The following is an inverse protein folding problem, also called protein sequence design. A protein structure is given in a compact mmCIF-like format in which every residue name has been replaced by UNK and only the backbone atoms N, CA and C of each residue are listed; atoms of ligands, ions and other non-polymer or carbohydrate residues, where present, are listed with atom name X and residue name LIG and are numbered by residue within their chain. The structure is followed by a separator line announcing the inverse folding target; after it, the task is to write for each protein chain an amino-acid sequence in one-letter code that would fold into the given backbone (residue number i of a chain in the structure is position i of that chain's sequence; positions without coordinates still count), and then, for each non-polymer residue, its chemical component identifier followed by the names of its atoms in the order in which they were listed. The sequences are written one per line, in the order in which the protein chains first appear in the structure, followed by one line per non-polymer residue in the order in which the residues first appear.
data_IF_027572936076
#
_entry.id   IF_027572936076
#
_cell.length_a   1.000
_cell.length_b   1.000
_cell.length_c   1.000
_cell.angle_alpha   90.00
_cell.angle_beta   90.00
_cell.angle_gamma   90.00
#
_symmetry.space_group_name_H-M   'P 1'
#
loop_
_entity.id
_entity.type
_entity.pdbx_description
1 polymer ?
#
# COMPACT_ATOMS: atom_id res chain seq x y z
N UNK A 1 21.77 25.75 37.92
CA UNK A 1 21.85 24.68 37.19
C UNK A 1 20.53 23.73 37.12
N UNK A 2 19.71 23.18 37.94
CA UNK A 2 18.08 22.93 37.14
C UNK A 2 18.05 23.09 35.67
N UNK A 3 18.06 24.56 35.33
CA UNK A 3 17.18 25.00 34.25
C UNK A 3 18.02 24.40 32.66
N UNK A 4 19.57 23.97 32.96
CA UNK A 4 20.33 24.02 31.92
C UNK A 4 20.13 21.89 31.65
N UNK A 5 19.72 21.49 32.10
CA UNK A 5 19.27 20.15 32.43
C UNK A 5 17.89 19.44 31.74
N UNK A 6 16.75 20.34 32.23
CA UNK A 6 15.29 20.46 31.54
C UNK A 6 15.43 20.56 29.81
N UNK A 7 16.44 21.85 29.92
CA UNK A 7 16.05 22.37 28.45
C UNK A 7 17.06 21.18 27.36
N UNK A 8 18.25 20.90 27.79
CA UNK A 8 18.70 19.36 27.23
C UNK A 8 17.64 18.45 26.85
N UNK A 9 16.82 17.74 28.29
CA UNK A 9 16.21 16.38 28.44
C UNK A 9 14.62 16.93 27.41
N UNK A 10 14.28 18.34 27.13
CA UNK A 10 13.34 18.85 26.06
C UNK A 10 13.33 18.62 24.56
N UNK A 11 15.04 18.93 24.44
CA UNK A 11 15.55 18.76 23.23
C UNK A 11 15.79 17.56 22.70
N UNK A 12 16.35 16.70 23.50
CA UNK A 12 16.19 15.26 23.14
C UNK A 12 15.04 14.66 22.84
N UNK A 13 14.13 15.31 23.24
CA UNK A 13 12.45 14.12 23.43
C UNK A 13 11.96 15.07 21.67
N UNK A 14 12.26 15.62 21.72
CA UNK A 14 11.74 16.74 20.34
C UNK A 14 12.31 15.63 19.03
N UNK A 15 13.86 15.51 18.99
CA UNK A 15 14.62 14.50 18.32
C UNK A 15 14.11 12.96 18.07
N UNK A 16 13.59 12.72 18.66
CA UNK A 16 12.59 10.95 19.08
C UNK A 16 11.46 11.08 18.50
N UNK A 17 10.84 12.23 18.38
CA UNK A 17 9.67 12.09 17.54
C UNK A 17 9.53 12.51 16.01
N UNK A 18 10.12 11.57 15.20
CA UNK A 18 10.13 11.34 13.59
C UNK A 18 8.83 10.99 13.27
N UNK A 19 7.90 11.79 13.04
CA UNK A 19 6.96 11.37 12.19
C UNK A 19 7.02 9.71 11.46
N UNK A 20 6.98 8.36 11.61
CA UNK A 20 7.11 7.27 10.85
C UNK A 20 6.29 7.70 9.60
N UNK A 21 6.74 7.87 8.71
CA UNK A 21 6.29 8.31 7.23
C UNK A 21 5.93 6.80 6.81
N UNK A 22 4.69 6.04 7.02
CA UNK A 22 4.66 4.58 6.33
C UNK A 22 3.24 4.59 6.48
N UNK A 23 2.90 4.15 5.24
CA UNK A 23 1.21 3.63 5.05
C UNK A 23 1.84 1.71 5.28
N UNK A 24 0.29 1.50 5.69
CA UNK A 24 0.29 -0.08 6.22
C UNK A 24 -0.79 -0.32 5.39
N UNK A 25 -0.80 -1.43 4.73
CA UNK A 25 -1.21 -2.17 3.60
C UNK A 25 -1.89 -3.66 4.54
N UNK A 26 -2.59 -4.10 4.38
CA UNK A 26 -3.45 -5.43 4.28
C UNK A 26 -3.84 -6.01 3.31
N UNK A 27 -3.25 -7.16 2.76
CA UNK A 27 -4.15 -7.71 1.49
C UNK A 27 -4.72 -9.36 2.00
N UNK A 28 -6.11 -9.36 1.12
CA UNK A 28 -6.33 -10.76 1.43
C UNK A 28 -6.85 -10.89 0.45
N UNK A 29 -6.41 -12.73 0.00
CA UNK A 29 -6.97 -13.01 -1.77
C UNK A 29 -8.25 -13.77 -1.17
N UNK A 30 -9.37 -13.53 -1.86
CA UNK A 30 -10.65 -14.36 -1.75
C UNK A 30 -10.89 -15.25 -2.86
N UNK A 31 -11.07 -16.59 -2.66
CA UNK A 31 -11.07 -17.45 -3.76
C UNK A 31 -12.79 -17.28 -4.19
N UNK A 32 -13.57 -16.99 -3.46
CA UNK A 32 -15.08 -16.81 -3.60
C UNK A 32 -15.17 -15.59 -4.83
N UNK A 33 -14.43 -14.64 -4.69
CA UNK A 33 -14.64 -13.66 -5.38
C UNK A 33 -13.55 -13.69 -6.64
N UNK A 34 -12.34 -14.20 -6.19
CA UNK A 34 -11.25 -14.47 -7.00
C UNK A 34 -10.88 -12.87 -7.28
N UNK A 35 -10.77 -12.39 -6.26
CA UNK A 35 -10.39 -10.98 -6.13
C UNK A 35 -9.65 -10.62 -4.49
N UNK A 36 -8.30 -9.99 -5.29
CA UNK A 36 -7.52 -9.30 -3.68
C UNK A 36 -7.74 -7.94 -3.05
N UNK A 37 -8.51 -8.27 -1.87
CA UNK A 37 -9.17 -7.35 -0.76
C UNK A 37 -7.84 -6.44 -0.20
N UNK A 38 -7.73 -5.09 -0.27
CA UNK A 38 -6.79 -4.16 -0.24
C UNK A 38 -7.69 -3.53 0.96
N UNK A 39 -6.90 -3.30 2.32
CA UNK A 39 -7.45 -2.14 3.15
C UNK A 39 -5.82 -1.32 3.30
N UNK A 40 -6.00 0.00 2.72
CA UNK A 40 -4.58 0.48 3.03
C UNK A 40 -4.52 1.49 3.58
N UNK A 41 -3.93 1.73 5.23
CA UNK A 41 -4.06 2.43 6.03
C UNK A 41 -3.08 3.65 5.80
N UNK A 42 -3.79 5.21 5.31
CA UNK A 42 -2.44 6.41 5.37
C UNK A 42 -3.14 7.16 6.37
N UNK A 43 -2.08 8.22 6.98
CA UNK A 43 -2.46 9.38 7.81
C UNK A 43 -3.26 10.25 7.01
N UNK A 44 -4.20 11.27 7.88
CA UNK A 44 -4.71 11.70 7.50
C UNK A 44 -4.54 13.09 6.91
N UNK A 45 -3.18 13.74 7.46
CA UNK A 45 -2.81 14.93 6.74
C UNK A 45 -1.74 14.08 5.23
N UNK A 46 -1.35 12.99 4.68
CA UNK A 46 -0.80 12.89 3.92
C UNK A 46 -2.06 12.64 2.69
N UNK A 47 -3.44 12.14 3.02
CA UNK A 47 -4.32 11.83 2.24
C UNK A 47 -5.22 13.69 1.99
N UNK A 48 -4.97 14.32 2.96
CA UNK A 48 -5.44 15.79 2.69
C UNK A 48 -4.32 16.38 1.98
N UNK A 49 -3.20 16.48 1.70
CA UNK A 49 -2.01 16.67 1.20
C UNK A 49 -2.38 16.05 -0.65
N UNK A 50 -2.42 15.13 -0.63
CA UNK A 50 -3.44 14.48 -1.93
C UNK A 50 -4.13 15.24 -2.92
N UNK A 51 -5.27 15.24 -2.07
CA UNK A 51 -6.51 16.30 -2.42
C UNK A 51 -6.23 17.36 -3.05
N UNK A 52 -4.98 18.15 -2.25
CA UNK A 52 -4.43 19.37 -2.35
C UNK A 52 -3.72 19.65 -3.54
N UNK A 53 -2.88 18.76 -4.21
CA UNK A 53 -1.72 18.35 -4.97
C UNK A 53 -2.88 18.14 -6.36
N UNK A 54 -3.78 17.51 -6.46
CA UNK A 54 -4.84 17.05 -7.46
C UNK A 54 -5.81 18.35 -7.66
N UNK A 55 -5.89 18.56 -6.54
CA UNK A 55 -6.85 20.10 -6.96
C UNK A 55 -8.47 19.88 -6.93
N UNK A 56 -8.17 18.46 -5.90
CA UNK A 56 -9.59 17.74 -6.44
C UNK A 56 -10.85 18.60 -5.14
N UNK A 57 -12.14 18.75 -6.12
CA UNK A 57 -13.03 19.53 -5.69
C UNK A 57 -13.51 18.41 -4.10
N UNK A 58 -14.16 19.41 -3.34
CA UNK A 58 -14.94 18.36 -1.99
C UNK A 58 -16.31 17.52 -2.71
N UNK A 59 -16.10 16.13 -2.19
CA UNK A 59 -16.90 15.57 -2.88
C UNK A 59 -16.93 14.90 -3.39
N UNK A 60 -15.33 14.77 -4.63
CA UNK A 60 -14.88 13.81 -5.72
C UNK A 60 -14.62 12.87 -5.19
N UNK A 61 -14.67 11.79 -6.12
CA UNK A 61 -13.53 10.69 -5.94
C UNK A 61 -12.66 10.73 -6.75
N UNK A 62 -11.60 11.16 -6.05
CA UNK A 62 -10.33 11.27 -7.19
C UNK A 62 -9.10 10.19 -6.22
N UNK A 63 -9.27 9.17 -5.66
CA UNK A 63 -8.45 8.11 -4.56
C UNK A 63 -8.46 6.86 -6.21
N UNK A 64 -9.67 6.65 -6.74
CA UNK A 64 -9.18 6.02 -7.45
C UNK A 64 -8.45 6.07 -8.78
N UNK A 65 -8.99 6.87 -8.75
CA UNK A 65 -7.34 7.49 -10.28
C UNK A 65 -6.23 7.90 -9.53
N UNK A 66 -5.70 8.11 -8.51
CA UNK A 66 -4.86 8.64 -7.88
C UNK A 66 -3.96 7.32 -7.37
N UNK A 67 -4.71 6.29 -6.94
CA UNK A 67 -4.53 4.94 -6.65
C UNK A 67 -3.70 4.18 -8.07
N UNK A 68 -4.27 4.17 -9.05
CA UNK A 68 -4.33 3.32 -10.09
C UNK A 68 -3.07 3.89 -11.20
N UNK A 69 -2.86 5.42 -10.61
CA UNK A 69 -1.10 5.60 -11.07
C UNK A 69 -0.10 5.54 -10.09
N UNK A 70 -0.23 5.03 -9.04
CA UNK A 70 0.70 4.86 -7.65
C UNK A 70 1.34 3.36 -7.39
N UNK A 71 -0.07 2.93 -7.51
CA UNK A 71 -0.21 1.46 -7.32
C UNK A 71 -0.56 0.65 -7.86
N UNK A 72 0.33 -0.84 -8.47
CA UNK A 72 0.21 -1.69 -9.74
C UNK A 72 0.47 -2.74 -9.12
N UNK A 73 -0.16 -3.76 -9.33
CA UNK A 73 -0.32 -5.27 -8.93
C UNK A 73 0.03 -5.79 -10.13
N UNK A 74 1.17 -6.62 -10.28
CA UNK A 74 1.63 -7.42 -11.51
C UNK A 74 1.83 -6.82 -12.63
N UNK A 75 2.75 -5.68 -12.72
CA UNK A 75 3.09 -4.76 -13.14
C UNK A 75 3.58 -5.52 -14.58
N UNK A 76 3.14 -5.04 -15.68
CA UNK A 76 3.35 -5.46 -17.12
C UNK A 76 3.70 -4.16 -17.70
N UNK A 77 5.25 -4.03 -18.55
CA UNK A 77 5.40 -2.84 -19.46
C UNK A 77 4.78 -2.99 -20.55
N UNK A 78 4.00 -1.99 -21.07
CA UNK A 78 3.15 -1.87 -22.69
C UNK A 78 3.90 -0.67 -23.22
N UNK A 79 4.13 -0.95 -24.75
CA UNK A 79 4.90 -0.20 -25.53
C UNK A 79 3.40 0.55 -26.46
N UNK A 80 3.26 1.80 -25.89
CA UNK A 80 2.16 2.78 -26.47
C UNK A 80 2.05 2.74 -28.26
N UNK A 81 1.41 2.92 -28.63
CA UNK A 81 1.51 3.12 -30.19
C UNK A 81 1.94 4.41 -30.58
N UNK A 82 2.76 5.23 -29.72
CA UNK A 82 3.65 6.36 -30.18
C UNK A 82 4.95 5.56 -29.36
N UNK A 83 5.46 4.74 -29.49
CA UNK A 83 6.79 4.42 -28.99
C UNK A 83 6.88 4.37 -27.46
N UNK A 84 5.71 4.99 -26.51
CA UNK A 84 6.12 5.26 -25.41
C UNK A 84 6.03 3.77 -24.37
N UNK A 85 7.25 3.77 -23.49
CA UNK A 85 7.04 2.59 -22.29
C UNK A 85 5.80 3.20 -21.66
N UNK A 86 5.07 2.68 -21.26
CA UNK A 86 4.13 2.83 -20.35
C UNK A 86 3.93 1.50 -19.31
N UNK A 87 3.00 1.55 -18.46
CA UNK A 87 3.17 -0.11 -17.39
C UNK A 87 1.61 0.10 -17.01
N UNK A 88 1.18 -1.13 -17.16
CA UNK A 88 -0.24 -1.28 -16.83
C UNK A 88 -0.15 -2.79 -15.52
N UNK A 89 -1.15 -2.88 -14.83
CA UNK A 89 -1.38 -3.95 -13.87
C UNK A 89 -2.91 -4.63 -13.98
N UNK A 90 -3.35 -5.01 -12.76
CA UNK A 90 -4.65 -5.65 -12.27
C UNK A 90 -5.61 -4.24 -12.50
N UNK A 91 -6.43 -4.65 -12.78
CA UNK A 91 -7.43 -3.19 -12.30
C UNK A 91 -7.60 -3.18 -10.75
N UNK A 92 -7.96 -2.50 -10.58
CA UNK A 92 -8.35 -2.25 -9.19
C UNK A 92 -9.78 -1.12 -9.15
N UNK A 93 -10.36 -1.92 -8.21
CA UNK A 93 -11.82 -1.26 -7.90
C UNK A 93 -11.69 -0.90 -6.44
N UNK A 94 -12.37 0.63 -6.76
CA UNK A 94 -12.36 1.44 -5.05
C UNK A 94 -13.90 0.74 -4.65
N UNK A 95 -13.54 0.86 -3.29
CA UNK A 95 -14.65 0.18 -2.31
C UNK A 95 -15.49 0.98 -1.48
N UNK A 96 -14.27 1.84 -1.08
CA UNK A 96 -14.45 2.91 -0.01
C UNK A 96 -13.00 3.41 0.71
N UNK A 97 -13.92 4.67 1.52
CA UNK A 97 -12.98 5.21 2.81
C UNK A 97 -13.36 5.47 4.28
N UNK A 98 -12.60 4.85 5.23
CA UNK A 98 -13.15 5.21 6.94
C UNK A 98 -11.97 6.16 7.58
N UNK A 99 -12.36 7.09 8.10
CA UNK A 99 -11.62 7.84 8.89
C UNK A 99 -11.42 7.04 10.25
N UNK A 100 -10.61 6.78 10.78
CA UNK A 100 -10.39 6.33 12.29
C UNK A 100 -8.87 7.09 13.03
N UNK A 101 -9.10 7.68 13.48
CA UNK A 101 -8.41 8.84 14.85
C UNK A 101 -7.64 9.60 13.06
N UNK A 102 -6.39 9.57 13.07
CA UNK A 102 -5.30 10.35 12.57
C UNK A 102 -5.00 10.08 11.27
N UNK A 103 -5.68 8.54 10.99
CA UNK A 103 -5.83 7.96 10.33
C UNK A 103 -6.92 7.56 9.36
N UNK A 104 -6.37 7.22 7.73
CA UNK A 104 -7.97 7.13 6.78
C UNK A 104 -7.56 5.81 5.80
N UNK A 105 -8.35 5.03 6.02
CA UNK A 105 -8.28 3.61 5.64
C UNK A 105 -9.02 4.11 3.81
N UNK A 106 -8.07 3.10 3.05
CA UNK A 106 -8.79 3.21 2.01
C UNK A 106 -9.07 1.82 0.83
N UNK A 107 -10.68 1.24 1.18
CA UNK A 107 -10.80 -0.17 0.76
C UNK A 107 -10.76 -0.37 -1.00
N UNK A 108 -10.19 -1.02 -1.46
CA UNK A 108 -10.52 -1.25 -2.63
C UNK A 108 -10.20 -3.07 -3.25
N UNK A 109 -9.74 -3.32 -4.51
CA UNK A 109 -10.26 -4.66 -4.70
C UNK A 109 -9.43 -4.77 -5.85
N UNK A 110 -8.18 -5.56 -5.77
CA UNK A 110 -7.62 -6.00 -7.22
C UNK A 110 -8.36 -7.29 -8.23
N UNK A 111 -8.49 -6.81 -8.77
CA UNK A 111 -9.22 -8.29 -10.23
C UNK A 111 -8.85 -8.74 -10.69
N UNK A 112 -8.92 -10.00 -10.61
CA UNK A 112 -7.45 -11.47 -10.62
C UNK A 112 -8.50 -12.12 -11.44
N UNK A 113 -8.38 -11.83 -13.19
CA UNK A 113 -9.00 -12.86 -14.02
C UNK A 113 -8.19 -13.53 -14.30
N UNK A 114 -8.44 -15.01 -14.28
CA UNK A 114 -8.07 -16.56 -14.10
C UNK A 114 -7.80 -16.59 -12.57
N UNK A 115 -8.24 -16.54 -11.69
CA UNK A 115 -8.36 -16.86 -9.92
C UNK A 115 -7.02 -16.92 -9.39
N UNK A 116 -6.05 -16.18 -9.68
CA UNK A 116 -4.88 -16.20 -9.25
C UNK A 116 -4.37 -14.83 -8.68
N UNK A 117 -3.96 -14.98 -7.29
CA UNK A 117 -3.35 -13.60 -6.61
C UNK A 117 -2.26 -13.02 -7.13
N UNK A 118 -2.25 -11.70 -6.74
CA UNK A 118 -1.00 -11.10 -7.71
C UNK A 118 0.10 -11.38 -6.74
N UNK A 119 1.27 -11.40 -7.78
CA UNK A 119 2.75 -11.98 -7.42
C UNK A 119 3.45 -10.67 -7.14
N UNK A 120 2.89 -9.64 -7.76
CA UNK A 120 4.23 -8.46 -7.23
C UNK A 120 2.93 -7.32 -7.24
N UNK A 121 3.54 -6.32 -6.46
CA UNK A 121 3.54 -5.28 -6.07
C UNK A 121 4.10 -3.97 -6.88
N UNK A 122 4.06 -2.83 -7.26
CA UNK A 122 4.66 -1.55 -7.29
C UNK A 122 4.06 -0.49 -6.64
N UNK A 123 4.30 -0.02 -5.77
CA UNK A 123 3.84 0.97 -4.80
C UNK A 123 5.21 2.37 -4.60
N UNK A 124 4.45 3.49 -5.40
CA UNK A 124 5.45 4.72 -5.85
C UNK A 124 4.26 6.40 -4.68
N UNK A 125 3.25 5.73 -4.01
CA UNK A 125 2.37 6.90 -3.46
C UNK A 125 3.42 7.46 -2.26
N UNK A 126 2.92 9.08 -2.43
CA UNK A 126 3.88 9.73 -1.47
C UNK A 126 5.71 9.76 -1.65
N UNK A 127 6.11 9.23 -2.25
CA UNK A 127 7.52 9.70 -2.54
C UNK A 127 7.96 10.99 -3.42
N UNK A 128 6.17 11.57 -3.98
CA UNK A 128 6.47 13.06 -4.34
C UNK A 128 6.36 13.78 -3.17
N UNK A 129 5.82 13.69 -2.15
CA UNK A 129 5.95 14.50 -0.93
C UNK A 129 7.04 14.28 -0.03
N UNK A 130 7.50 12.82 0.75
CA UNK A 130 8.30 12.26 1.51
C UNK A 130 9.77 11.30 0.66
N UNK A 131 10.86 11.48 0.68
CA UNK A 131 11.33 10.60 -0.18
C UNK A 131 11.82 9.43 0.78
N UNK A 132 11.23 9.47 1.76
CA UNK A 132 11.33 8.60 2.96
C UNK A 132 10.48 7.74 3.81
N UNK A 133 9.58 7.70 3.03
CA UNK A 133 8.20 6.87 2.50
C UNK A 133 8.16 5.24 2.53
N UNK A 134 8.04 4.75 3.69
CA UNK A 134 7.68 2.89 3.22
C UNK A 134 6.34 2.51 2.99
N UNK A 135 5.79 1.55 2.57
CA UNK A 135 4.59 1.23 2.72
C UNK A 135 5.18 -0.32 2.99
N UNK A 136 4.26 -0.77 4.03
CA UNK A 136 4.47 -1.96 4.22
C UNK A 136 2.89 -2.69 3.78
N UNK A 137 3.41 -3.76 2.70
CA UNK A 137 1.76 -4.70 2.72
C UNK A 137 2.24 -5.69 3.55
N UNK A 138 0.72 -6.34 4.45
CA UNK A 138 0.90 -7.51 5.38
C UNK A 138 -0.35 -8.42 4.48
N UNK A 139 0.35 -9.75 4.16
CA UNK A 139 -1.00 -10.75 3.48
C UNK A 139 -1.43 -11.56 4.48
N UNK A 140 -2.84 -11.31 4.81
CA UNK A 140 -3.79 -11.67 5.50
C UNK A 140 -3.99 -13.39 4.91
N UNK A 141 -4.33 -14.70 6.07
CA UNK A 141 -4.76 -15.56 5.65
C UNK A 141 -3.87 -16.59 5.65
N UNK A 142 -2.43 -16.11 5.75
CA UNK A 142 -1.20 -16.88 5.15
C UNK A 142 -0.37 -16.68 6.68
N UNK A 143 0.06 -17.76 7.44
CA UNK A 143 1.62 -17.60 8.29
C UNK A 143 2.22 -18.01 7.68
N UNK A 144 3.78 -17.46 8.20
CA UNK A 144 4.97 -18.04 7.94
C UNK A 144 5.04 -19.72 8.70
N UNK A 145 6.42 -19.62 8.23
CA UNK A 145 6.97 -21.06 9.07
C UNK A 145 7.28 -20.61 10.81
N UNK A 146 7.24 -19.44 11.43
CA UNK A 146 7.53 -19.05 12.21
C UNK A 146 6.05 -18.74 12.85
N UNK A 147 5.23 -18.78 12.48
CA UNK A 147 3.60 -18.41 12.81
C UNK A 147 3.41 -17.05 12.54
N UNK A 148 3.94 -16.34 12.13
CA UNK A 148 4.08 -14.67 11.11
C UNK A 148 3.15 -14.34 10.09
N UNK A 149 2.23 -13.05 9.95
CA UNK A 149 2.16 -13.39 8.91
C UNK A 149 3.03 -12.16 8.09
N UNK A 150 3.09 -12.93 6.91
CA UNK A 150 3.98 -12.60 5.85
C UNK A 150 4.11 -10.86 5.76
N UNK A 151 5.12 -10.03 5.54
CA UNK A 151 4.97 -8.73 4.82
C UNK A 151 6.02 -8.44 4.25
N UNK A 152 5.92 -7.75 3.23
CA UNK A 152 6.94 -6.88 2.31
C UNK A 152 6.79 -5.32 2.60
N UNK A 153 8.14 -4.66 2.65
CA UNK A 153 8.33 -2.95 2.65
C UNK A 153 8.47 -2.66 1.09
N UNK A 154 8.15 -1.65 0.26
CA UNK A 154 8.59 -0.97 -0.52
C UNK A 154 8.78 0.72 -0.30
N UNK A 155 9.97 0.91 -0.73
CA UNK A 155 10.55 2.50 -0.52
C UNK A 155 10.97 2.86 -2.28
N UNK A 156 11.25 3.79 -2.44
CA UNK A 156 11.86 5.08 -3.34
C UNK A 156 12.82 3.96 -4.31
N UNK A 157 13.47 3.67 -3.83
CA UNK A 157 14.76 3.24 -4.06
C UNK A 157 14.18 1.69 -4.44
N UNK A 158 13.01 0.74 -3.89
CA UNK A 158 12.47 -0.37 -4.12
C UNK A 158 11.36 -0.49 -4.45
N UNK A 159 10.98 0.24 -5.04
CA UNK A 159 9.42 0.21 -4.92
C UNK A 159 8.45 -0.59 -5.86
N UNK A 160 9.19 -2.17 -5.95
CA UNK A 160 8.61 -3.39 -6.42
C UNK A 160 8.70 -3.91 -5.20
N UNK A 161 7.61 -4.98 -4.89
CA UNK A 161 8.09 -6.36 -4.45
C UNK A 161 7.56 -7.09 -4.62
N UNK A 162 7.99 -8.60 -3.91
CA UNK A 162 6.82 -9.92 -4.24
C UNK A 162 5.91 -10.11 -3.10
N UNK A 163 4.95 -10.74 -3.36
CA UNK A 163 3.70 -11.39 -2.84
C UNK A 163 3.83 -12.74 -2.93
N UNK A 164 4.70 -13.30 -2.56
CA UNK A 164 5.21 -14.94 -2.51
C UNK A 164 4.72 -15.52 -1.80
N UNK A 165 4.16 -15.04 -0.78
CA UNK A 165 3.06 -15.97 -0.10
C UNK A 165 1.69 -16.41 -0.17
N UNK A 166 1.24 -15.64 -1.74
CA UNK A 166 -0.10 -16.27 -2.63
C UNK A 166 0.40 -17.54 -3.11
N UNK A 167 1.79 -17.34 -3.91
CA UNK A 167 2.16 -18.41 -4.33
C UNK A 167 2.08 -19.76 -3.71
N UNK A 168 2.51 -19.52 -2.76
CA UNK A 168 2.68 -20.79 -1.69
C UNK A 168 1.64 -21.63 -1.85
N UNK A 169 0.52 -20.90 -1.78
CA UNK A 169 -1.40 -21.21 -1.58
C UNK A 169 -1.61 -21.89 -2.40
N UNK A 170 -0.94 -21.73 -4.13
CA UNK A 170 -1.91 -22.44 -4.95
C UNK A 170 -0.94 -23.82 -5.25
N UNK A 171 0.12 -24.00 -5.15
CA UNK A 171 0.94 -25.25 -4.95
C UNK A 171 0.15 -26.19 -3.88
N UNK A 172 -0.44 -25.84 -2.91
CA UNK A 172 -1.26 -26.98 -1.91
C UNK A 172 -2.21 -27.44 -2.52
N UNK A 173 -2.23 -28.72 -2.77
CA UNK A 173 -3.35 -29.42 -3.52
C UNK A 173 -4.44 -29.52 -3.31
N UNK A 174 -5.67 -29.33 -3.80
CA UNK A 174 -7.00 -29.13 -3.72
C UNK A 174 -7.45 -30.39 -2.80
N UNK A 175 -7.61 -30.25 -0.80
CA UNK A 175 -7.87 -31.05 -0.06
C UNK A 175 -9.66 -32.08 -0.43
N UNK A 176 -8.99 -33.55 -1.05
CA UNK A 176 -10.55 -33.75 -1.78
C UNK A 176 -11.25 -33.93 -0.75
N UNK A 177 -12.77 -33.84 -0.68
CA UNK A 177 -13.52 -34.29 0.00
C UNK A 177 -14.48 -35.38 -1.22
#
# INVERSE_FOLDING_TARGET
MISLLLLKTVLSSVLLMHPVHETYSEIEWNEASSCCEVAMRIHGLDEQWMRRELKAEIGSQWQPDYLSKHVVFDRTETEGADGKRGFSGKPIRWIGRKIEGPNVWWFFEVECKGGVPPQTVYDDLLFDREDNYHHRFTILGHKDDSGKLPSVITSKDHPEASLEAFGKATAAEPATK
#
